data_IF_259981235612
#
_entry.id   IF_259981235612
#
_cell.length_a   1.000
_cell.length_b   1.000
_cell.length_c   1.000
_cell.angle_alpha   90.00
_cell.angle_beta   90.00
_cell.angle_gamma   90.00
#
_symmetry.space_group_name_H-M   'P 1'
#
loop_
_entity.id
_entity.type
_entity.pdbx_description
1 polymer ?
#
# COMPACT_ATOMS: atom_id res chain seq x y z
N UNK A 1 -24.57 -16.59 -38.80
CA UNK A 1 -23.45 -14.91 -38.06
C UNK A 1 -24.86 -14.58 -37.02
N UNK A 2 -24.05 -13.91 -35.73
CA UNK A 2 -24.95 -12.92 -35.15
C UNK A 2 -24.16 -13.68 -33.68
N UNK A 3 -22.93 -12.77 -32.93
CA UNK A 3 -23.05 -12.31 -31.59
C UNK A 3 -21.21 -12.11 -31.39
N UNK A 4 -21.09 -10.75 -31.59
CA UNK A 4 -19.93 -10.15 -31.11
C UNK A 4 -19.83 -8.68 -30.95
N UNK A 5 -21.30 -8.17 -30.74
CA UNK A 5 -21.31 -6.95 -30.10
C UNK A 5 -21.68 -6.60 -29.18
N UNK A 6 -21.88 -6.98 -28.21
CA UNK A 6 -22.20 -7.02 -26.85
C UNK A 6 -20.94 -6.93 -25.46
N UNK A 7 -19.46 -7.21 -25.86
CA UNK A 7 -18.81 -7.39 -25.47
C UNK A 7 -17.57 -5.70 -24.86
N UNK A 8 -17.40 -4.59 -26.04
CA UNK A 8 -17.10 -3.63 -25.85
C UNK A 8 -18.10 -2.62 -24.84
N UNK A 9 -19.18 -2.80 -24.17
CA UNK A 9 -19.22 -1.65 -23.15
C UNK A 9 -19.04 -1.87 -21.62
N UNK A 10 -18.75 -3.79 -21.62
CA UNK A 10 -18.00 -3.72 -20.34
C UNK A 10 -16.76 -3.50 -19.48
N UNK A 11 -16.20 -3.55 -21.00
CA UNK A 11 -14.31 -3.26 -20.13
C UNK A 11 -14.69 -1.91 -19.58
N UNK A 12 -15.21 -0.79 -20.10
CA UNK A 12 -15.54 1.07 -20.36
C UNK A 12 -16.07 1.33 -18.88
N UNK A 13 -16.81 0.30 -18.00
CA UNK A 13 -17.10 0.04 -16.67
C UNK A 13 -16.66 -0.07 -15.94
N UNK A 14 -15.69 -1.29 -16.05
CA UNK A 14 -15.00 -1.79 -15.03
C UNK A 14 -13.47 -0.74 -14.57
N UNK A 15 -13.10 0.13 -15.64
CA UNK A 15 -12.37 1.12 -15.39
C UNK A 15 -12.38 2.45 -14.20
N UNK A 16 -13.90 2.91 -14.69
CA UNK A 16 -15.04 3.64 -13.86
C UNK A 16 -15.00 3.24 -12.35
N UNK A 17 -15.23 1.80 -12.24
CA UNK A 17 -14.97 1.16 -10.99
C UNK A 17 -14.05 1.39 -9.83
N UNK A 18 -12.87 1.23 -10.61
CA UNK A 18 -11.57 1.44 -10.06
C UNK A 18 -11.30 2.36 -9.52
N UNK A 19 -11.23 3.61 -9.85
CA UNK A 19 -10.77 5.16 -9.82
C UNK A 19 -12.26 5.40 -8.53
N UNK A 20 -13.42 4.50 -8.25
CA UNK A 20 -13.86 5.00 -7.05
C UNK A 20 -13.73 4.51 -5.83
N UNK A 21 -13.14 3.68 -5.83
CA UNK A 21 -12.92 2.77 -4.47
C UNK A 21 -11.05 2.97 -3.88
N UNK A 22 -10.26 4.18 -3.77
CA UNK A 22 -9.38 4.66 -2.93
C UNK A 22 -9.71 6.19 -2.08
N UNK A 23 -10.24 5.53 -0.94
CA UNK A 23 -10.33 6.70 0.44
C UNK A 23 -11.01 6.31 0.90
N UNK A 24 -11.14 5.58 2.28
CA UNK A 24 -11.07 5.31 3.89
C UNK A 24 -10.48 4.08 4.05
N UNK A 25 -9.00 4.22 4.62
CA UNK A 25 -8.73 3.68 5.55
C UNK A 25 -8.29 4.82 6.24
N UNK A 26 -8.67 4.60 7.64
CA UNK A 26 -8.55 5.62 8.44
C UNK A 26 -7.29 5.23 9.49
N UNK A 27 -6.35 6.17 10.03
CA UNK A 27 -5.24 5.70 10.12
C UNK A 27 -5.70 5.09 11.91
N UNK A 28 -4.69 3.96 12.07
CA UNK A 28 -4.28 3.92 13.91
C UNK A 28 -2.56 3.46 13.28
N UNK A 29 -1.77 4.15 13.62
CA UNK A 29 -0.38 3.89 13.93
C UNK A 29 -0.40 3.22 14.93
N UNK A 30 0.48 2.24 15.11
CA UNK A 30 0.35 1.29 16.30
C UNK A 30 1.91 1.59 16.55
N UNK A 31 2.05 2.89 17.20
CA UNK A 31 3.33 2.22 17.98
C UNK A 31 4.44 1.63 18.32
N UNK A 32 5.02 1.73 17.46
CA UNK A 32 6.68 0.88 17.80
C UNK A 32 7.18 0.32 19.33
N UNK A 33 6.59 1.21 20.10
CA UNK A 33 6.99 1.05 21.56
C UNK A 33 6.68 -0.21 22.09
N UNK A 34 5.44 -0.13 21.67
CA UNK A 34 4.64 -1.65 21.87
C UNK A 34 5.21 -2.98 22.45
N UNK A 35 6.17 -3.57 21.24
CA UNK A 35 6.70 -5.09 20.57
C UNK A 35 7.32 -4.93 21.76
N UNK A 36 8.70 -3.98 22.16
CA UNK A 36 9.62 -4.27 23.45
C UNK A 36 8.98 -4.93 24.89
N UNK A 37 8.15 -3.83 24.72
CA UNK A 37 7.87 -4.11 26.16
C UNK A 37 6.95 -5.43 26.38
N UNK A 38 6.39 -5.70 25.24
CA UNK A 38 5.85 -7.14 25.35
C UNK A 38 6.69 -8.52 25.25
N UNK A 39 7.88 -8.29 24.71
CA UNK A 39 9.09 -9.35 24.67
C UNK A 39 9.58 -9.43 26.24
N UNK A 40 9.62 -8.32 26.97
CA UNK A 40 10.26 -7.92 28.44
C UNK A 40 9.30 -8.58 29.12
N UNK A 41 8.12 -8.40 28.85
CA UNK A 41 6.60 -9.02 29.48
C UNK A 41 6.69 -10.41 29.92
N UNK A 42 7.04 -11.19 28.47
CA UNK A 42 6.97 -12.18 28.38
C UNK A 42 8.13 -12.69 28.87
N UNK A 43 9.43 -12.44 28.83
CA UNK A 43 10.60 -12.87 28.97
C UNK A 43 10.92 -12.90 30.47
N UNK A 44 10.15 -11.95 30.92
CA UNK A 44 10.00 -11.90 33.03
C UNK A 44 8.69 -12.86 33.23
N UNK A 45 8.18 -13.34 32.56
CA UNK A 45 7.22 -13.98 33.20
C UNK A 45 7.45 -15.79 32.77
N UNK A 46 8.35 -15.85 31.70
CA UNK A 46 9.36 -17.31 32.28
C UNK A 46 10.53 -17.54 32.87
N UNK A 47 10.84 -16.50 33.45
CA UNK A 47 12.67 -16.31 34.80
C UNK A 47 11.80 -16.36 36.00
N UNK A 48 10.64 -16.30 36.60
CA UNK A 48 10.12 -15.88 37.92
C UNK A 48 8.63 -16.46 38.14
N UNK A 49 8.40 -17.49 38.24
CA UNK A 49 7.29 -18.27 38.65
C UNK A 49 8.03 -19.70 39.36
N UNK A 50 9.20 -19.84 38.91
CA UNK A 50 9.55 -20.91 39.89
C UNK A 50 9.94 -20.57 41.35
N UNK A 51 8.76 -20.80 42.67
CA UNK A 51 9.16 -20.39 43.68
C UNK A 51 7.59 -20.27 44.48
N UNK A 52 6.40 -20.69 44.26
CA UNK A 52 5.94 -20.78 45.80
C UNK A 52 5.28 -21.66 45.82
N UNK A 53 5.91 -22.97 45.46
CA UNK A 53 4.88 -24.67 46.42
C UNK A 53 6.54 -25.38 46.61
N UNK A 54 6.63 -25.47 47.44
CA UNK A 54 8.04 -26.74 47.88
C UNK A 54 7.07 -27.88 48.10
N UNK A 55 6.53 -28.28 46.89
CA UNK A 55 6.05 -29.64 46.98
C UNK A 55 7.03 -31.02 46.75
N UNK A 56 7.41 -31.62 48.22
CA UNK A 56 8.37 -32.26 48.61
C UNK A 56 9.36 -31.53 49.47
N UNK A 57 9.71 -30.87 50.16
CA UNK A 57 10.11 -30.08 50.98
C UNK A 57 10.54 -31.15 52.57
N UNK A 58 9.99 -32.26 52.31
CA UNK A 58 10.05 -33.13 53.14
C UNK A 58 10.15 -34.40 52.48
N UNK A 59 10.51 -34.73 51.49
CA UNK A 59 10.11 -36.03 50.85
C UNK A 59 12.02 -36.41 50.64
N UNK A 60 12.13 -37.86 50.78
CA UNK A 60 13.66 -38.01 50.56
C UNK A 60 14.10 -38.53 49.26
N UNK A 61 13.01 -39.38 48.89
CA UNK A 61 13.30 -40.14 47.83
C UNK A 61 12.06 -39.59 47.02
N UNK A 62 12.72 -40.05 45.47
CA UNK A 62 11.51 -39.71 44.22
C UNK A 62 10.87 -40.99 44.23
N UNK A 63 10.11 -40.83 43.56
CA UNK A 63 9.37 -41.50 43.49
C UNK A 63 9.48 -41.53 41.57
N UNK A 64 9.36 -42.81 40.55
CA UNK A 64 9.83 -43.26 39.51
C UNK A 64 8.91 -42.25 38.41
N UNK A 65 9.11 -42.28 37.42
CA UNK A 65 7.93 -42.02 36.77
C UNK A 65 6.90 -43.41 36.34
N UNK A 66 5.45 -42.45 36.56
CA UNK A 66 4.22 -43.45 36.29
C UNK A 66 4.15 -43.84 37.86
N UNK A 67 4.39 -42.52 38.54
CA UNK A 67 4.09 -43.10 40.28
C UNK A 67 4.07 -41.69 40.59
N UNK A 68 3.42 -41.89 42.06
CA UNK A 68 3.34 -40.48 42.88
C UNK A 68 3.75 -40.78 44.28
N UNK A 69 3.69 -39.93 45.27
CA UNK A 69 3.40 -40.16 46.45
C UNK A 69 2.13 -40.33 46.83
N UNK A 70 1.81 -41.38 47.86
CA UNK A 70 0.54 -41.82 48.59
C UNK A 70 -0.42 -40.62 49.22
N UNK A 71 0.63 -39.82 49.74
CA UNK A 71 0.27 -38.75 50.30
C UNK A 71 1.55 -37.75 50.20
N UNK A 72 1.11 -36.29 50.43
CA UNK A 72 2.28 -35.33 50.66
C UNK A 72 3.30 -35.62 51.73
N UNK A 73 4.50 -35.68 51.94
CA UNK A 73 5.33 -35.91 53.12
C UNK A 73 5.44 -34.45 53.99
N UNK A 74 5.40 -35.21 55.45
CA UNK A 74 5.45 -34.52 56.56
C UNK A 74 6.80 -34.87 57.07
N UNK A 75 7.29 -33.63 57.49
CA UNK A 75 8.64 -33.55 58.69
C UNK A 75 8.67 -34.86 59.94
N UNK A 76 7.11 -35.36 60.43
CA UNK A 76 7.17 -35.92 61.22
C UNK A 76 6.43 -37.64 61.31
N UNK A 77 6.29 -37.83 60.05
CA UNK A 77 5.99 -39.12 59.66
C UNK A 77 6.51 -40.20 58.73
N UNK A 78 6.58 -41.04 58.71
CA UNK A 78 7.75 -42.04 57.83
C UNK A 78 6.74 -41.44 56.14
N UNK A 79 8.33 -41.46 55.38
CA UNK A 79 8.03 -41.26 54.28
C UNK A 79 6.65 -42.59 53.15
N UNK A 80 5.99 -41.88 52.67
CA UNK A 80 4.90 -42.44 51.77
C UNK A 80 5.44 -43.39 51.03
N UNK A 81 4.58 -44.38 50.52
CA UNK A 81 5.11 -45.35 49.35
C UNK A 81 4.34 -44.66 48.09
N UNK A 82 5.07 -44.97 47.02
CA UNK A 82 5.10 -44.61 45.67
C UNK A 82 3.83 -45.70 45.38
N UNK A 83 2.46 -44.82 44.63
CA UNK A 83 2.01 -45.55 44.15
C UNK A 83 1.90 -44.97 42.76
N UNK A 84 1.10 -46.37 41.87
CA UNK A 84 0.56 -45.72 40.71
C UNK A 84 -0.25 -45.01 39.82
N UNK A 85 -0.02 -44.03 38.97
CA UNK A 85 -1.07 -43.12 38.52
C UNK A 85 -2.14 -43.82 37.64
N UNK A 86 -3.01 -43.40 37.20
CA UNK A 86 -4.46 -43.43 36.65
C UNK A 86 -3.91 -43.77 35.50
N UNK A 87 -3.81 -45.12 34.96
CA UNK A 87 -3.51 -45.52 33.80
C UNK A 87 -4.43 -44.55 32.38
N UNK A 88 -4.13 -43.84 31.16
CA UNK A 88 -5.03 -43.26 30.48
C UNK A 88 -5.22 -42.10 30.47
N UNK A 89 -5.51 -41.63 32.39
CA UNK A 89 -5.41 -39.89 32.52
C UNK A 89 -4.19 -39.26 33.26
N UNK A 90 -3.43 -40.13 33.66
CA UNK A 90 -2.53 -39.13 34.59
C UNK A 90 -1.19 -39.92 34.06
N UNK A 91 -0.43 -39.19 34.51
CA UNK A 91 1.13 -39.79 34.14
C UNK A 91 2.65 -38.73 34.43
N UNK A 92 3.73 -39.48 35.21
CA UNK A 92 4.61 -38.57 34.85
C UNK A 92 6.05 -39.05 34.40
N UNK A 93 6.51 -38.32 33.53
CA UNK A 93 7.40 -38.55 32.57
C UNK A 93 8.42 -39.13 33.60
N UNK A 94 8.94 -38.08 34.56
CA UNK A 94 10.17 -37.86 35.36
C UNK A 94 9.84 -38.31 36.72
N UNK A 95 10.53 -38.28 37.21
CA UNK A 95 10.80 -39.02 38.80
C UNK A 95 10.53 -37.44 39.50
N UNK A 96 9.72 -37.35 40.59
CA UNK A 96 9.61 -36.29 41.27
C UNK A 96 8.77 -36.78 42.81
N UNK A 97 8.81 -35.86 43.49
CA UNK A 97 8.63 -36.13 44.84
C UNK A 97 6.94 -35.71 45.35
N UNK A 98 6.05 -35.26 44.55
CA UNK A 98 4.76 -35.05 44.55
C UNK A 98 3.55 -36.27 44.95
N UNK A 99 3.05 -35.75 45.33
CA UNK A 99 1.58 -36.31 46.13
C UNK A 99 0.62 -36.37 44.57
N UNK A 100 1.50 -35.77 43.67
CA UNK A 100 -0.04 -35.72 42.15
C UNK A 100 0.39 -36.60 40.94
N UNK A 101 0.17 -36.80 39.91
CA UNK A 101 0.49 -37.23 38.88
C UNK A 101 -0.06 -35.71 37.80
N UNK A 102 0.54 -35.83 36.50
CA UNK A 102 -0.08 -34.72 35.65
C UNK A 102 -1.11 -35.30 34.59
N UNK A 103 -1.59 -34.43 34.43
CA UNK A 103 -2.98 -35.35 33.84
C UNK A 103 -2.97 -34.83 32.37
N UNK A 104 -2.93 -36.24 31.50
CA UNK A 104 -3.03 -36.29 30.12
C UNK A 104 -3.45 -35.43 29.44
N UNK A 105 -2.52 -34.90 28.21
CA UNK A 105 -3.25 -33.86 26.93
C UNK A 105 -4.12 -34.48 26.58
N UNK A 106 -5.22 -33.82 26.33
CA UNK A 106 -6.45 -33.98 25.44
C UNK A 106 -6.00 -33.73 24.00
N UNK A 107 -6.37 -34.27 22.92
CA UNK A 107 -6.02 -34.07 21.66
C UNK A 107 -7.36 -33.34 20.47
N UNK A 108 -7.18 -32.21 20.97
CA UNK A 108 -8.84 -31.27 20.58
C UNK A 108 -9.55 -31.62 18.80
N UNK A 109 -10.45 -32.42 18.60
CA UNK A 109 -10.58 -32.80 17.34
C UNK A 109 -11.09 -31.30 16.66
N UNK A 110 -11.72 -30.48 17.42
CA UNK A 110 -12.30 -28.94 17.22
C UNK A 110 -10.95 -28.19 16.64
N UNK A 111 -9.93 -28.59 17.07
CA UNK A 111 -8.69 -27.92 17.01
C UNK A 111 -7.71 -28.85 15.93
N UNK A 112 -8.78 -29.42 15.16
CA UNK A 112 -7.67 -30.18 13.80
C UNK A 112 -6.79 -31.48 14.37
N UNK A 113 -6.84 -32.15 15.09
CA UNK A 113 -5.94 -32.91 15.99
C UNK A 113 -6.19 -34.31 16.14
N UNK A 114 -5.50 -35.58 16.56
CA UNK A 114 -5.92 -36.49 16.67
C UNK A 114 -4.71 -37.13 17.46
N UNK A 115 -5.40 -38.02 18.44
CA UNK A 115 -4.28 -38.97 19.02
C UNK A 115 -3.38 -39.86 18.21
N UNK A 116 -2.67 -39.69 17.88
CA UNK A 116 -1.20 -40.61 17.70
C UNK A 116 -0.76 -41.47 18.26
N UNK A 117 -0.11 -41.10 19.88
CA UNK A 117 -0.05 -42.35 20.65
C UNK A 117 -0.76 -41.38 22.15
N UNK A 118 -1.01 -42.86 22.25
CA UNK A 118 -2.64 -42.92 24.03
C UNK A 118 -1.34 -42.36 25.04
N UNK A 119 -2.22 -41.62 26.08
CA UNK A 119 -1.05 -41.93 26.89
C UNK A 119 -1.07 -42.96 28.24
N UNK A 120 0.17 -42.69 28.84
CA UNK A 120 0.55 -44.23 29.53
C UNK A 120 1.12 -43.47 30.90
N UNK A 121 1.04 -44.37 32.09
CA UNK A 121 1.63 -44.21 33.19
C UNK A 121 2.77 -43.39 32.93
N UNK A 122 3.88 -43.60 32.04
CA UNK A 122 4.94 -42.62 31.66
C UNK A 122 5.30 -42.03 30.76
N UNK A 123 4.06 -41.59 30.03
CA UNK A 123 4.23 -40.66 29.01
C UNK A 123 2.54 -40.36 28.84
N UNK A 124 2.89 -38.91 28.25
CA UNK A 124 2.13 -37.85 27.90
C UNK A 124 1.38 -38.41 26.54
N UNK A 125 -0.47 -38.17 26.35
CA UNK A 125 -0.52 -37.87 24.81
C UNK A 125 0.14 -37.57 23.84
N UNK A 126 0.28 -38.02 22.70
CA UNK A 126 1.20 -37.43 21.34
C UNK A 126 0.01 -37.44 20.57
N UNK A 127 -0.33 -35.72 20.50
CA UNK A 127 -1.18 -35.33 19.19
C UNK A 127 -0.53 -35.30 18.10
N UNK A 128 -1.43 -35.32 16.82
CA UNK A 128 -0.96 -35.04 15.78
C UNK A 128 -1.92 -34.25 14.52
N UNK A 129 -1.75 -33.74 13.71
CA UNK A 129 -2.45 -33.12 13.10
C UNK A 129 -4.26 -34.33 12.17
N UNK A 130 -4.67 -33.92 11.98
CA UNK A 130 -5.92 -34.82 11.67
C UNK A 130 -5.31 -34.76 10.16
N UNK A 131 -5.98 -35.92 8.70
CA UNK A 131 -5.68 -35.92 7.82
C UNK A 131 -6.66 -34.48 6.82
N UNK A 132 -5.72 -34.11 6.00
CA UNK A 132 -5.51 -32.78 5.55
C UNK A 132 -5.67 -31.25 6.50
N UNK A 133 -5.11 -31.65 7.47
CA UNK A 133 -4.59 -30.43 8.13
C UNK A 133 -3.15 -30.58 8.66
N UNK A 134 -2.51 -29.37 8.84
CA UNK A 134 -1.29 -29.24 8.97
C UNK A 134 -0.86 -27.79 10.16
N UNK A 135 0.46 -28.02 10.76
CA UNK A 135 1.16 -27.13 11.73
C UNK A 135 2.56 -27.29 11.36
N UNK A 136 2.73 -25.71 11.00
CA UNK A 136 4.53 -25.35 10.62
C UNK A 136 5.28 -25.51 12.28
N UNK A 137 4.80 -25.81 13.30
CA UNK A 137 5.87 -25.29 14.70
C UNK A 137 5.94 -26.54 15.05
N UNK A 138 7.11 -26.48 15.82
CA UNK A 138 7.00 -27.90 16.46
C UNK A 138 6.20 -28.30 17.63
N UNK A 139 5.75 -27.75 18.29
CA UNK A 139 4.57 -27.49 19.05
C UNK A 139 3.53 -27.03 18.39
N UNK A 140 2.11 -27.68 18.68
CA UNK A 140 1.20 -27.55 17.66
C UNK A 140 0.00 -27.28 18.62
N UNK A 141 -0.75 -26.53 18.90
CA UNK A 141 -1.79 -25.86 19.79
C UNK A 141 -2.97 -26.03 19.14
N UNK A 142 -2.80 -26.07 17.94
CA UNK A 142 -4.38 -26.65 16.87
C UNK A 142 -3.06 -26.39 15.60
N UNK A 143 -4.06 -27.04 14.37
CA UNK A 143 -3.97 -27.26 13.11
C UNK A 143 -4.79 -26.72 11.98
N UNK A 144 -3.91 -26.06 10.96
CA UNK A 144 -4.42 -25.37 10.21
C UNK A 144 -5.41 -26.77 9.02
N UNK A 145 -6.57 -26.20 8.09
CA UNK A 145 -6.72 -27.02 7.14
C UNK A 145 -5.91 -26.60 5.81
N UNK A 146 -5.51 -27.91 5.25
CA UNK A 146 -4.43 -27.78 4.24
C UNK A 146 -4.91 -26.86 3.14
N UNK A 147 -4.63 -25.93 2.44
CA UNK A 147 -4.78 -25.13 0.89
C UNK A 147 -4.93 -25.94 -0.35
N UNK A 148 -6.01 -25.82 -0.66
CA UNK A 148 -6.86 -26.26 -1.91
C UNK A 148 -6.03 -25.62 -3.20
N UNK A 149 -5.70 -25.79 -3.87
CA UNK A 149 -5.04 -25.32 -5.28
C UNK A 149 -5.88 -25.27 -6.22
N UNK A 150 -6.01 -24.42 -6.98
CA UNK A 150 -6.75 -24.29 -8.18
C UNK A 150 -5.91 -24.50 -9.50
N UNK A 151 -4.68 -23.91 -9.78
CA UNK A 151 -3.85 -24.11 -10.17
C UNK A 151 -2.18 -25.55 -10.79
N UNK A 152 -3.01 -26.35 -9.82
CA UNK A 152 -1.86 -27.87 -9.61
C UNK A 152 -1.09 -27.16 -8.00
N UNK A 153 -0.52 -28.45 -7.95
CA UNK A 153 0.18 -28.66 -6.65
C UNK A 153 1.24 -28.55 -7.23
N UNK A 154 2.17 -27.64 -6.54
CA UNK A 154 4.06 -27.79 -6.55
C UNK A 154 4.11 -28.95 -5.08
N UNK A 155 4.02 -28.79 -4.19
CA UNK A 155 4.06 -29.61 -3.11
C UNK A 155 2.68 -30.31 -2.25
N UNK A 156 2.74 -31.33 -1.99
CA UNK A 156 1.34 -31.71 -1.45
C UNK A 156 1.67 -31.49 0.03
N UNK A 157 0.32 -31.12 0.81
CA UNK A 157 0.22 -30.82 2.21
C UNK A 157 0.72 -31.91 2.80
N UNK A 158 1.37 -31.83 4.27
CA UNK A 158 2.01 -32.42 5.08
C UNK A 158 1.09 -32.70 6.52
N UNK A 159 1.18 -33.56 7.61
CA UNK A 159 0.80 -32.84 8.54
C UNK A 159 2.15 -31.74 9.66
N UNK A 160 3.15 -31.12 9.17
CA UNK A 160 3.74 -30.72 9.61
C UNK A 160 3.97 -29.36 8.86
N UNK A 161 3.43 -29.01 7.06
CA UNK A 161 3.67 -27.88 6.35
C UNK A 161 2.34 -28.15 5.11
N UNK A 162 1.94 -27.08 5.12
CA UNK A 162 1.01 -26.05 3.81
C UNK A 162 1.14 -26.64 2.25
N UNK A 163 0.35 -27.15 1.87
CA UNK A 163 0.25 -27.14 0.49
C UNK A 163 0.80 -25.76 0.27
N UNK A 164 2.10 -26.38 -1.23
CA UNK A 164 2.39 -25.05 -1.86
C UNK A 164 1.42 -25.13 -3.42
N UNK A 165 1.11 -24.25 -3.60
CA UNK A 165 -0.05 -23.87 -5.22
C UNK A 165 0.84 -23.23 -6.18
N UNK A 166 0.79 -23.59 -7.35
CA UNK A 166 1.61 -23.13 -8.28
C UNK A 166 0.56 -21.68 -8.79
N UNK A 167 2.02 -20.71 -9.07
CA UNK A 167 1.30 -19.57 -9.23
C UNK A 167 0.40 -19.17 -10.72
N UNK A 168 -0.23 -18.38 -10.96
CA UNK A 168 -0.74 -18.30 -11.96
C UNK A 168 0.12 -17.54 -13.29
N UNK A 169 0.40 -18.14 -13.67
CA UNK A 169 1.36 -17.90 -14.79
C UNK A 169 0.82 -16.76 -15.54
N UNK A 170 0.33 -15.62 -15.14
CA UNK A 170 -0.13 -14.24 -15.59
C UNK A 170 1.11 -13.71 -17.03
N UNK A 171 1.70 -14.47 -17.44
CA UNK A 171 2.39 -14.18 -18.78
C UNK A 171 0.89 -13.95 -19.74
N UNK A 172 -0.27 -14.54 -19.90
CA UNK A 172 -1.01 -14.75 -21.23
C UNK A 172 -1.74 -13.29 -20.90
N UNK A 173 -1.82 -12.56 -19.70
CA UNK A 173 -2.75 -11.03 -19.71
C UNK A 173 -1.77 -10.51 -19.83
N UNK A 174 -0.36 -10.64 -19.80
CA UNK A 174 0.64 -9.28 -20.27
C UNK A 174 0.84 -9.71 -21.48
N UNK A 175 0.59 -10.17 -22.25
CA UNK A 175 0.42 -10.51 -24.11
C UNK A 175 -0.43 -9.59 -24.44
N UNK A 176 -1.66 -9.73 -23.99
CA UNK A 176 -2.79 -8.80 -24.36
C UNK A 176 -2.78 -7.91 -23.57
N UNK A 177 -2.26 -7.27 -22.58
CA UNK A 177 -1.98 -5.61 -22.85
C UNK A 177 -1.03 -5.30 -23.14
N UNK A 178 0.11 -5.60 -24.24
CA UNK A 178 1.00 -5.43 -24.83
C UNK A 178 0.26 -5.18 -26.41
N UNK A 179 -0.81 -6.05 -26.64
CA UNK A 179 -1.28 -6.17 -28.15
C UNK A 179 -2.22 -4.51 -28.19
N UNK A 180 -2.95 -4.57 -26.85
CA UNK A 180 -3.86 -3.19 -26.94
C UNK A 180 -2.98 -2.09 -27.09
N UNK A 181 -2.03 -2.12 -25.93
CA UNK A 181 -0.72 -0.52 -26.22
C UNK A 181 -0.28 -0.40 -27.49
N UNK A 182 -0.26 -1.69 -28.52
CA UNK A 182 0.32 -1.64 -29.66
C UNK A 182 -0.92 -0.62 -30.80
N UNK A 183 -2.03 -1.91 -30.61
CA UNK A 183 -3.33 -1.00 -31.06
C UNK A 183 -3.89 0.15 -30.46
N UNK A 184 -3.87 0.83 -29.90
CA UNK A 184 -4.77 1.94 -29.33
C UNK A 184 -3.75 3.21 -29.90
N UNK A 185 -2.30 3.61 -29.82
CA UNK A 185 -1.81 4.86 -30.48
C UNK A 185 -2.18 4.95 -31.83
N UNK A 186 -2.39 3.77 -32.99
CA UNK A 186 -2.59 4.29 -34.00
C UNK A 186 -3.76 4.76 -34.52
N UNK A 187 -5.21 4.12 -33.88
CA UNK A 187 -6.34 4.35 -33.45
C UNK A 187 -6.81 5.73 -33.00
N UNK A 188 -5.74 5.90 -32.19
CA UNK A 188 -5.95 7.35 -31.59
C UNK A 188 -5.17 8.49 -32.31
N UNK A 189 -4.07 8.12 -32.55
CA UNK A 189 -3.74 9.14 -34.12
C UNK A 189 -4.54 9.10 -35.50
N UNK A 190 -5.02 8.21 -35.76
CA UNK A 190 -6.05 8.76 -36.59
C UNK A 190 -7.71 9.03 -36.39
N UNK A 191 -7.84 8.92 -35.23
CA UNK A 191 -9.44 9.83 -34.22
C UNK A 191 -9.01 11.21 -34.28
N UNK A 192 -7.78 11.86 -33.66
CA UNK A 192 -7.34 12.60 -33.90
C UNK A 192 -7.16 13.73 -35.47
N UNK A 193 -6.58 13.20 -36.01
CA UNK A 193 -6.10 13.42 -37.57
C UNK A 193 -7.83 13.91 -38.57
N UNK A 194 -8.73 12.51 -37.88
CA UNK A 194 -10.18 12.82 -38.63
C UNK A 194 -10.78 14.04 -38.00
N UNK A 195 -10.73 14.52 -36.49
CA UNK A 195 -11.12 14.89 -35.66
C UNK A 195 -10.50 17.17 -36.65
N UNK A 196 -9.27 16.34 -36.63
CA UNK A 196 -8.39 17.97 -36.99
C UNK A 196 -8.90 18.07 -38.16
N UNK A 197 -9.15 16.89 -39.53
CA UNK A 197 -9.62 17.14 -40.60
C UNK A 197 -10.91 17.78 -40.54
N UNK A 198 -12.11 17.30 -39.81
CA UNK A 198 -13.05 17.57 -39.99
C UNK A 198 -13.45 19.26 -39.10
N UNK A 199 -12.64 19.34 -38.39
CA UNK A 199 -12.20 21.13 -37.89
C UNK A 199 -12.28 21.98 -38.85
N UNK A 200 -10.86 21.46 -39.59
CA UNK A 200 -10.43 22.20 -40.80
C UNK A 200 -11.46 22.31 -42.11
N UNK A 201 -12.25 21.47 -41.88
CA UNK A 201 -13.66 21.29 -43.05
C UNK A 201 -15.06 22.66 -42.61
N UNK A 202 -14.97 22.62 -41.55
CA UNK A 202 -16.01 22.98 -40.95
C UNK A 202 -15.08 24.87 -40.72
N UNK A 203 -13.97 24.66 -40.60
CA UNK A 203 -13.97 26.83 -40.54
C UNK A 203 -12.93 26.94 -42.25
N UNK A 204 -13.73 26.36 -43.37
CA UNK A 204 -13.30 27.06 -44.34
C UNK A 204 -14.95 27.08 -45.56
N UNK A 205 -15.24 28.35 -44.94
CA UNK A 205 -16.59 28.90 -45.51
C UNK A 205 -15.40 30.28 -45.98
N UNK A 206 -16.17 31.59 -46.45
CA UNK A 206 -15.30 32.29 -47.37
C UNK A 206 -14.67 33.38 -46.56
N UNK A 207 -14.10 33.53 -46.05
CA UNK A 207 -13.46 34.57 -45.49
C UNK A 207 -11.80 34.89 -46.06
N UNK A 208 -11.79 35.81 -47.10
CA UNK A 208 -10.90 36.40 -47.46
C UNK A 208 -9.52 36.39 -47.25
N UNK A 209 -8.65 36.23 -47.73
CA UNK A 209 -6.92 36.85 -47.51
C UNK A 209 -6.83 38.05 -47.78
N UNK A 210 -6.88 38.28 -46.54
CA UNK A 210 -5.62 39.38 -45.93
C UNK A 210 -4.54 39.40 -45.55
N UNK A 211 -3.63 38.92 -46.48
CA UNK A 211 -2.48 38.86 -46.15
C UNK A 211 -1.85 40.53 -45.50
N UNK A 212 -1.58 40.06 -44.52
CA UNK A 212 -0.80 40.84 -43.48
C UNK A 212 0.63 40.66 -43.49
N UNK A 213 1.41 41.49 -43.30
CA UNK A 213 3.13 40.96 -43.20
C UNK A 213 3.55 40.33 -42.34
N UNK A 214 4.46 40.18 -42.44
CA UNK A 214 5.66 39.59 -41.08
C UNK A 214 6.07 40.56 -40.34
N UNK A 215 5.46 41.53 -39.50
CA UNK A 215 6.13 42.08 -38.80
C UNK A 215 5.15 42.73 -37.58
N UNK A 216 4.80 41.90 -36.56
CA UNK A 216 4.54 41.77 -35.35
C UNK A 216 4.84 40.46 -34.52
N UNK A 217 6.51 40.69 -33.92
CA UNK A 217 6.45 39.51 -33.06
C UNK A 217 6.17 40.17 -32.24
N UNK A 218 5.00 40.22 -31.36
CA UNK A 218 4.48 39.95 -30.17
C UNK A 218 6.28 39.57 -29.06
N UNK A 219 6.47 39.91 -28.54
CA UNK A 219 7.32 39.55 -27.79
C UNK A 219 6.96 39.03 -26.41
N UNK A 220 6.64 37.73 -26.36
CA UNK A 220 6.19 37.23 -25.15
C UNK A 220 6.98 37.07 -23.97
N UNK A 221 8.21 37.74 -24.19
CA UNK A 221 9.45 37.75 -23.21
C UNK A 221 9.44 38.54 -22.10
N UNK A 222 8.41 39.53 -21.69
CA UNK A 222 7.96 40.58 -20.77
C UNK A 222 6.92 40.43 -20.05
N UNK A 223 5.95 39.28 -19.99
CA UNK A 223 4.52 39.23 -19.39
C UNK A 223 5.44 38.60 -18.02
N UNK A 224 5.04 39.64 -16.76
CA UNK A 224 5.52 39.03 -15.05
C UNK A 224 4.35 37.89 -15.17
N UNK A 225 4.52 36.60 -14.77
CA UNK A 225 4.37 35.78 -14.79
C UNK A 225 3.41 35.79 -13.30
N UNK A 226 4.28 36.41 -12.60
CA UNK A 226 3.61 36.40 -10.55
C UNK A 226 2.13 36.49 -10.94
N UNK A 227 1.96 36.81 -11.66
CA UNK A 227 0.24 37.88 -11.07
C UNK A 227 -0.73 36.43 -11.84
N UNK A 228 -0.11 34.93 -12.39
CA UNK A 228 -0.70 34.07 -12.80
C UNK A 228 -0.42 32.85 -11.61
N UNK A 229 0.45 32.95 -10.81
CA UNK A 229 0.89 31.91 -10.25
C UNK A 229 0.13 31.12 -9.66
N UNK A 230 -1.13 32.06 -8.63
CA UNK A 230 -1.66 31.42 -8.24
C UNK A 230 -2.98 30.32 -9.06
N UNK A 231 -3.35 31.41 -10.20
CA UNK A 231 -4.26 30.58 -11.15
C UNK A 231 -3.88 29.30 -11.64
N UNK A 232 -2.20 29.12 -11.99
CA UNK A 232 -1.49 28.04 -12.72
C UNK A 232 -1.71 27.29 -10.98
N UNK A 233 -1.29 27.11 -10.15
CA UNK A 233 -0.95 26.36 -8.95
C UNK A 233 -2.52 26.00 -8.73
N UNK A 234 -3.85 26.50 -8.78
CA UNK A 234 -4.71 26.00 -8.77
C UNK A 234 -5.19 25.31 -9.56
N UNK A 235 -5.00 25.31 -11.43
CA UNK A 235 -4.99 24.15 -12.25
C UNK A 235 -4.52 22.48 -11.53
N UNK A 236 -3.34 23.14 -10.80
CA UNK A 236 -2.73 21.70 -10.66
C UNK A 236 -2.70 21.15 -9.76
N UNK A 237 -2.29 19.70 -9.32
CA UNK A 237 -2.39 19.13 -8.18
C UNK A 237 -1.09 19.36 -7.65
N UNK A 238 -0.55 18.71 -5.91
CA UNK A 238 0.52 19.12 -5.44
C UNK A 238 1.84 18.38 -5.88
N UNK A 239 1.33 17.08 -6.20
CA UNK A 239 2.48 16.22 -7.33
C UNK A 239 2.91 16.02 -8.56
N UNK A 240 1.47 17.11 -9.06
CA UNK A 240 1.86 17.59 -10.78
C UNK A 240 2.78 19.01 -10.18
N UNK A 241 2.91 19.97 -9.43
CA UNK A 241 3.68 20.72 -9.29
C UNK A 241 4.90 20.50 -8.80
N UNK A 242 4.78 19.60 -8.15
CA UNK A 242 6.53 19.21 -7.50
C UNK A 242 7.02 18.48 -8.66
N UNK A 243 6.40 17.61 -9.35
CA UNK A 243 6.95 17.16 -10.64
C UNK A 243 7.62 18.01 -11.84
N UNK A 244 6.37 19.31 -11.78
CA UNK A 244 7.23 19.78 -12.70
C UNK A 244 8.49 20.77 -12.35
N UNK A 245 8.32 21.07 -11.28
CA UNK A 245 9.63 21.52 -10.32
C UNK A 245 10.59 20.99 -10.61
N UNK A 246 10.51 19.64 -10.15
CA UNK A 246 11.97 19.00 -10.46
C UNK A 246 12.43 19.04 -11.73
N UNK A 247 11.65 18.37 -12.57
CA UNK A 247 11.70 18.06 -14.37
C UNK A 247 12.34 19.86 -14.12
N UNK A 248 12.21 21.08 -13.66
CA UNK A 248 12.99 22.41 -14.80
C UNK A 248 13.67 23.22 -13.50
N UNK A 249 14.43 22.06 -12.70
CA UNK A 249 15.63 22.51 -11.81
C UNK A 249 15.35 22.98 -10.28
N UNK A 250 14.52 22.97 -9.93
CA UNK A 250 14.40 23.37 -8.43
C UNK A 250 14.91 22.03 -7.98
N UNK A 251 15.81 22.35 -6.85
CA UNK A 251 16.15 21.28 -5.99
C UNK A 251 15.51 20.68 -4.90
N UNK A 252 15.91 19.09 -4.85
CA UNK A 252 15.03 18.38 -3.89
C UNK A 252 15.38 18.84 -2.37
N UNK A 253 16.18 19.44 -1.92
CA UNK A 253 16.82 20.37 -1.19
C UNK A 253 15.80 21.52 -0.60
N UNK A 254 15.46 21.98 -1.88
CA UNK A 254 14.34 23.24 -1.74
C UNK A 254 12.69 22.63 -1.54
N UNK A 255 13.03 21.86 -2.80
CA UNK A 255 11.18 21.05 -2.18
C UNK A 255 10.94 20.55 -1.01
N UNK A 256 11.94 20.07 -0.04
CA UNK A 256 11.66 19.85 1.05
C UNK A 256 11.60 20.34 2.06
N UNK A 257 12.31 21.89 1.94
CA UNK A 257 11.99 23.16 2.52
C UNK A 257 11.15 23.45 3.02
N UNK A 258 10.76 23.83 1.27
CA UNK A 258 8.71 24.40 0.70
C UNK A 258 7.67 23.53 1.63
N UNK A 259 8.12 22.35 1.54
CA UNK A 259 7.28 21.06 2.48
C UNK A 259 7.43 21.39 4.00
N UNK A 260 8.17 21.02 4.34
CA UNK A 260 8.33 21.48 6.14
C UNK A 260 7.83 23.01 6.66
N UNK A 261 8.37 24.21 5.85
CA UNK A 261 7.46 25.31 6.18
C UNK A 261 6.32 25.10 6.30
N UNK A 262 4.86 24.43 4.97
CA UNK A 262 4.22 24.28 4.51
C UNK A 262 3.39 23.40 4.77
N UNK A 263 3.34 22.96 6.44
CA UNK A 263 2.86 21.08 6.12
C UNK A 263 1.19 21.04 6.45
N UNK A 264 0.72 21.72 6.33
CA UNK A 264 -0.84 22.00 6.18
C UNK A 264 -1.62 22.58 5.29
N UNK A 265 -0.45 23.75 4.95
CA UNK A 265 -0.77 24.21 3.60
C UNK A 265 -0.90 24.05 2.12
N UNK A 266 -1.34 23.19 1.90
CA UNK A 266 -1.20 22.19 0.48
C UNK A 266 -1.26 23.33 -0.85
N UNK A 267 -2.26 24.33 -0.36
CA UNK A 267 -2.36 25.64 -1.47
C UNK A 267 -1.00 26.31 -1.96
N UNK A 268 -0.92 26.79 -0.53
CA UNK A 268 0.20 27.37 0.36
C UNK A 268 1.95 26.75 -0.53
N UNK A 269 1.83 25.24 -0.23
CA UNK A 269 2.92 24.59 -1.05
C UNK A 269 2.91 24.73 -1.92
N UNK A 270 2.15 24.81 -3.39
CA UNK A 270 2.13 24.82 -4.64
C UNK A 270 2.36 26.36 -4.76
N UNK A 271 2.19 27.40 -4.22
CA UNK A 271 2.45 28.55 -4.99
C UNK A 271 3.63 28.97 -4.62
N UNK A 272 4.56 28.24 -3.13
CA UNK A 272 5.57 28.64 -3.21
C UNK A 272 6.90 28.10 -3.83
N UNK A 273 6.33 26.48 -4.38
CA UNK A 273 7.02 25.67 -4.99
C UNK A 273 7.32 26.57 -6.95
N UNK A 274 6.04 26.71 -7.44
CA UNK A 274 5.92 27.47 -8.61
C UNK A 274 6.73 28.80 -8.83
N UNK A 275 6.27 29.78 -7.23
CA UNK A 275 7.39 30.74 -7.01
C UNK A 275 8.76 30.93 -7.03
N UNK A 276 9.17 29.70 -6.62
CA UNK A 276 10.85 29.28 -6.27
C UNK A 276 11.30 29.12 -8.10
N UNK A 277 10.30 28.32 -8.51
CA UNK A 277 10.79 27.93 -10.14
C UNK A 277 10.76 29.40 -10.64
N UNK A 278 10.02 30.09 -10.27
CA UNK A 278 9.77 31.46 -11.78
C UNK A 278 11.25 32.62 -10.89
N UNK A 279 11.51 32.43 -10.23
CA UNK A 279 12.34 33.12 -9.46
C UNK A 279 13.71 32.88 -10.39
N UNK A 280 13.86 31.15 -10.25
CA UNK A 280 15.33 30.55 -10.50
C UNK A 280 15.05 30.77 -12.45
N UNK A 281 14.28 31.06 -13.10
CA UNK A 281 14.29 30.90 -14.54
C UNK A 281 14.35 32.20 -15.21
N UNK A 282 13.85 33.30 -14.27
CA UNK A 282 13.77 34.88 -14.58
C UNK A 282 12.79 35.31 -15.55
N UNK A 283 12.46 36.46 -15.79
CA UNK A 283 11.55 37.10 -16.58
C UNK A 283 11.20 36.21 -18.36
N UNK A 284 12.47 36.29 -18.41
CA UNK A 284 12.95 35.71 -20.24
C UNK A 284 12.42 34.28 -20.06
N UNK A 285 11.90 33.76 -21.18
CA UNK A 285 11.28 32.87 -21.81
C UNK A 285 10.84 31.53 -20.46
N UNK A 286 10.20 32.41 -19.40
CA UNK A 286 9.45 31.65 -18.33
C UNK A 286 8.27 31.20 -18.76
N UNK A 287 7.33 31.76 -19.24
CA UNK A 287 6.17 31.58 -20.48
C UNK A 287 6.20 30.32 -21.16
N UNK A 288 7.17 30.62 -22.03
CA UNK A 288 7.73 29.13 -22.81
C UNK A 288 8.00 27.97 -22.58
N UNK A 289 8.87 28.45 -21.38
CA UNK A 289 9.26 26.88 -20.13
C UNK A 289 7.86 27.01 -19.55
N UNK A 290 7.08 27.33 -18.87
CA UNK A 290 5.90 27.04 -18.55
C UNK A 290 4.40 26.16 -19.68
N UNK A 291 4.63 26.89 -20.69
CA UNK A 291 3.65 26.18 -21.59
C UNK A 291 4.19 24.94 -22.24
N UNK A 292 5.40 24.51 -22.31
CA UNK A 292 6.47 23.77 -22.44
C UNK A 292 6.36 22.81 -21.51
N UNK A 293 6.57 22.99 -20.18
CA UNK A 293 6.53 22.11 -19.18
C UNK A 293 4.97 21.73 -18.81
N UNK A 294 4.06 22.61 -18.76
CA UNK A 294 2.70 21.78 -18.91
C UNK A 294 2.17 20.94 -19.94
N UNK A 295 2.35 21.51 -21.08
CA UNK A 295 2.73 19.87 -22.17
C UNK A 295 2.97 18.76 -21.90
N UNK A 296 4.37 18.56 -21.57
CA UNK A 296 5.12 17.57 -21.13
C UNK A 296 4.60 16.89 -19.90
N UNK A 297 3.45 17.46 -18.96
CA UNK A 297 2.97 16.89 -17.43
C UNK A 297 1.79 16.71 -18.28
N UNK A 298 1.61 16.14 -19.79
CA UNK A 298 -0.26 15.87 -19.89
C UNK A 298 -1.20 17.00 -19.39
N UNK A 299 -1.01 17.92 -19.16
CA UNK A 299 -1.84 19.13 -18.78
C UNK A 299 -1.88 20.22 -20.11
N UNK A 300 -2.13 19.66 -21.67
CA UNK A 300 -2.53 20.73 -22.34
C UNK A 300 -3.32 21.40 -22.03
N UNK A 301 -4.67 21.20 -21.61
CA UNK A 301 -5.55 22.19 -21.79
C UNK A 301 -5.59 23.20 -20.50
N UNK A 302 -4.69 22.98 -19.59
CA UNK A 302 -4.06 23.86 -18.93
C UNK A 302 -3.23 25.12 -19.28
N UNK A 303 -2.41 24.43 -20.11
CA UNK A 303 -1.77 25.45 -20.87
C UNK A 303 -2.12 26.32 -22.00
N UNK A 304 -3.32 25.73 -22.61
CA UNK A 304 -4.33 26.14 -23.63
C UNK A 304 -4.96 27.65 -22.77
N UNK A 305 -5.16 27.15 -21.52
CA UNK A 305 -5.92 28.29 -20.95
C UNK A 305 -5.80 29.52 -20.49
N UNK A 306 -4.06 28.97 -19.60
CA UNK A 306 -3.17 29.98 -19.54
C UNK A 306 -2.78 30.76 -20.53
N UNK A 307 -2.67 30.34 -21.83
CA UNK A 307 -2.05 31.24 -23.11
C UNK A 307 -2.99 31.81 -23.08
N UNK A 308 -4.41 31.66 -23.23
CA UNK A 308 -5.35 32.35 -23.25
C UNK A 308 -5.25 33.74 -22.70
N UNK A 309 -5.51 33.49 -21.45
CA UNK A 309 -5.71 34.36 -20.61
C UNK A 309 -4.39 35.44 -20.48
N UNK A 310 -3.44 35.00 -20.66
CA UNK A 310 -2.64 35.95 -20.42
C UNK A 310 -2.23 36.59 -22.25
N UNK A 311 -2.70 36.09 -23.46
CA UNK A 311 -3.14 36.95 -24.22
C UNK A 311 -4.23 37.95 -24.69
N UNK A 312 -5.32 37.50 -23.34
CA UNK A 312 -6.30 38.19 -23.43
C UNK A 312 -6.32 39.72 -22.80
N UNK A 313 -5.15 39.60 -21.74
CA UNK A 313 -4.49 40.25 -20.35
C UNK A 313 -3.32 41.41 -21.37
N UNK A 314 -2.58 40.70 -22.29
CA UNK A 314 -1.78 41.56 -23.20
C UNK A 314 -2.65 42.55 -23.61
N UNK A 315 -3.87 41.90 -24.80
CA UNK A 315 -4.53 42.75 -25.95
C UNK A 315 -5.43 43.77 -24.95
N UNK A 316 -6.08 43.99 -23.81
CA UNK A 316 -6.31 44.66 -23.27
C UNK A 316 -5.33 45.61 -22.25
N UNK A 317 -4.15 45.54 -22.14
CA UNK A 317 -3.54 46.04 -21.92
C UNK A 317 -2.91 47.38 -22.99
N UNK A 318 -2.83 46.67 -23.92
CA UNK A 318 -2.51 47.11 -25.46
C UNK A 318 -3.79 48.27 -25.21
N UNK A 319 -4.94 47.92 -25.63
CA UNK A 319 -6.14 48.87 -25.94
C UNK A 319 -6.20 50.01 -24.67
N UNK A 320 -5.88 49.34 -23.61
CA UNK A 320 -5.87 50.67 -22.45
C UNK A 320 -4.77 51.38 -21.93
N UNK A 321 -3.52 51.16 -22.96
CA UNK A 321 -2.38 52.11 -23.23
C UNK A 321 -2.56 53.28 -24.55
N UNK A 322 -2.95 52.29 -25.36
CA UNK A 322 -3.74 53.36 -26.52
C UNK A 322 -4.76 54.49 -25.52
N UNK A 323 -5.68 54.11 -25.18
CA UNK A 323 -6.87 55.28 -24.67
C UNK A 323 -5.99 56.02 -23.98
N UNK A 324 -5.38 55.89 -23.15
CA UNK A 324 -4.21 56.48 -22.00
C UNK A 324 -3.62 57.72 -22.88
N UNK A 325 -2.97 57.43 -23.80
CA UNK A 325 -2.38 57.76 -24.69
C UNK A 325 -3.17 58.99 -25.64
N UNK A 326 -4.52 58.76 -26.10
CA UNK A 326 -5.34 59.71 -26.62
C UNK A 326 -5.73 60.82 -25.37
N UNK A 327 -5.47 60.30 -24.42
CA UNK A 327 -6.53 61.16 -23.44
C UNK A 327 -5.32 62.06 -22.95
N UNK A 328 -4.03 61.71 -23.19
CA UNK A 328 -2.47 62.80 -22.77
C UNK A 328 -2.31 63.93 -23.67
N UNK A 329 -2.92 63.25 -25.06
CA UNK A 329 -2.82 64.24 -26.55
C UNK A 329 -3.79 65.08 -25.87
N UNK A 330 -5.13 65.48 -25.30
CA UNK A 330 -6.22 66.31 -25.33
C UNK A 330 -6.07 67.12 -23.97
N UNK A 331 -4.99 67.55 -23.12
CA UNK A 331 -4.86 68.54 -22.37
C UNK A 331 -3.48 69.24 -22.71
#
# INVERSE_FOLDING_TARGET
MLGTWTLLPLVLTSVVRLLSKCVNAQVTDINSKGFELRKIVTTIETQNLEGLHHEGQFCRNPCPPGERKARDCTVNEDEPDCVPCQEGKEYTDKGHFSSKCRRCRLCDEGHGLEVEINCTRTQNTKCRCKPNFFCNSAVCEHCDPCTKCKHGIIEECTLTSNTKCKEEDSRSDLLWLCLLLLLIPPIVYVVIKKACRKHRKENQGPHESTTLNPETAINLSDVDLSKYITTIAGGMTLSQVRDFVRKNGVSEAKIDEIKNDNVQDTAEQKVQLLRNWYQLHGKKDACDTLIKGLKTADLCTLAEKIHAVILKDITSDTENSNFGNEVQNLV
#
